data_IF_945563268607
#
_entry.id   IF_945563268607
#
_cell.length_a   1.000
_cell.length_b   1.000
_cell.length_c   1.000
_cell.angle_alpha   90.00
_cell.angle_beta   90.00
_cell.angle_gamma   90.00
#
_symmetry.space_group_name_H-M   'P 1'
#
loop_
_entity.id
_entity.type
_entity.pdbx_description
1 polymer ?
#
# COMPACT_ATOMS: atom_id res chain seq x y z
N UNK A 1 22.53 18.20 19.87
CA UNK A 1 23.04 16.62 19.14
C UNK A 1 22.42 16.42 17.60
N UNK A 2 23.32 16.73 16.59
CA UNK A 2 23.02 16.61 15.49
C UNK A 2 21.94 15.25 14.89
N UNK A 3 20.76 15.89 14.48
CA UNK A 3 19.70 14.53 14.02
C UNK A 3 20.56 14.71 12.95
N UNK A 4 21.05 13.32 12.34
CA UNK A 4 21.42 12.81 11.25
C UNK A 4 20.38 12.96 9.94
N UNK A 5 20.29 14.01 8.79
CA UNK A 5 19.76 14.04 8.15
C UNK A 5 19.25 12.64 6.94
N UNK A 6 19.57 11.77 7.28
CA UNK A 6 19.61 10.33 6.83
C UNK A 6 18.42 9.85 7.51
N UNK A 7 18.10 10.16 8.86
CA UNK A 7 17.22 9.24 9.82
C UNK A 7 15.87 9.34 9.64
N UNK A 8 15.56 10.89 9.45
CA UNK A 8 14.40 11.03 8.50
C UNK A 8 14.29 10.41 7.43
N UNK A 9 14.85 10.08 6.20
CA UNK A 9 14.67 9.68 5.01
C UNK A 9 14.15 8.18 4.92
N UNK A 10 14.74 7.24 6.67
CA UNK A 10 14.84 5.76 6.45
C UNK A 10 13.54 5.60 7.48
N UNK A 11 12.94 6.67 8.00
CA UNK A 11 11.99 6.73 9.01
C UNK A 11 10.43 6.53 8.18
N UNK A 12 11.29 7.67 7.26
CA UNK A 12 9.80 7.73 6.27
C UNK A 12 9.62 6.34 4.87
N UNK A 13 10.60 5.76 4.77
CA UNK A 13 10.48 4.54 3.65
C UNK A 13 9.60 3.45 5.11
N UNK A 14 10.54 3.27 5.89
CA UNK A 14 10.21 2.07 6.99
C UNK A 14 8.47 2.66 7.13
N UNK A 15 8.09 3.74 7.40
CA UNK A 15 6.53 3.98 6.85
C UNK A 15 5.74 3.38 5.83
N UNK A 16 6.00 3.89 4.49
CA UNK A 16 5.69 3.30 3.47
C UNK A 16 5.63 1.50 2.98
N UNK A 17 6.94 1.17 3.86
CA UNK A 17 6.78 -0.62 3.90
C UNK A 17 5.65 -1.03 4.61
N UNK A 18 5.66 -0.60 6.04
CA UNK A 18 4.43 -0.95 6.45
C UNK A 18 3.09 -0.52 5.56
N UNK A 19 2.56 0.42 5.38
CA UNK A 19 1.61 0.74 4.30
C UNK A 19 1.79 -1.15 2.92
N UNK A 20 2.62 -0.85 2.52
CA UNK A 20 2.53 -2.43 1.35
C UNK A 20 2.35 -3.44 1.71
N UNK A 21 3.45 -4.29 2.92
CA UNK A 21 2.49 -4.94 3.77
C UNK A 21 1.36 -5.03 3.90
N UNK A 22 0.62 -3.94 4.96
CA UNK A 22 -0.85 -4.06 4.94
C UNK A 22 -1.53 -3.85 4.14
N UNK A 23 -1.18 -3.34 2.79
CA UNK A 23 -2.59 -3.00 1.41
C UNK A 23 -1.68 -5.04 1.13
N UNK A 24 -1.08 -5.61 1.05
CA UNK A 24 -1.03 -7.03 0.46
C UNK A 24 -1.93 -7.94 1.37
N UNK A 25 -1.00 -7.64 2.81
CA UNK A 25 -2.35 -8.95 3.88
C UNK A 25 -3.75 -8.60 3.59
N UNK A 26 -4.32 -7.56 2.91
CA UNK A 26 -5.84 -7.10 3.56
C UNK A 26 -6.46 -6.55 2.36
N UNK A 27 -6.10 -7.07 1.09
CA UNK A 27 -5.81 -7.16 -0.73
C UNK A 27 -7.76 -7.57 -0.71
N UNK A 28 -8.21 -8.62 -0.10
CA UNK A 28 -9.35 -9.09 -0.28
C UNK A 28 -10.54 -8.18 0.41
N UNK A 29 -10.09 -7.35 1.89
CA UNK A 29 -11.10 -6.31 2.20
C UNK A 29 -11.15 -4.89 1.49
N UNK A 30 -12.49 -4.29 1.53
CA UNK A 30 -12.42 -3.03 1.91
C UNK A 30 -11.41 -1.76 2.54
N UNK A 31 -10.32 -1.54 1.40
CA UNK A 31 -9.19 -0.74 1.87
C UNK A 31 -9.63 0.54 2.11
N UNK A 32 -9.60 1.54 2.89
CA UNK A 32 -10.30 2.68 2.68
C UNK A 32 -8.97 3.43 2.79
N UNK A 33 -8.65 4.93 2.36
CA UNK A 33 -7.48 6.12 2.20
C UNK A 33 -7.36 6.37 3.63
N UNK A 34 -7.98 6.44 4.33
CA UNK A 34 -7.82 6.82 6.07
C UNK A 34 -7.00 5.79 6.90
N UNK A 35 -7.85 4.55 6.39
CA UNK A 35 -6.81 3.38 7.39
C UNK A 35 -4.90 3.28 6.86
N UNK A 36 -5.11 3.24 5.66
CA UNK A 36 -4.37 3.46 4.80
C UNK A 36 -2.62 4.90 5.64
N UNK A 37 -3.81 5.93 5.86
CA UNK A 37 -2.95 7.07 6.01
C UNK A 37 -2.83 7.08 7.60
N UNK A 38 -3.51 6.28 8.16
CA UNK A 38 -3.33 6.08 9.75
C UNK A 38 -1.90 4.78 9.81
N UNK A 39 -2.00 3.88 9.43
CA UNK A 39 -0.58 3.20 8.72
C UNK A 39 0.36 3.82 8.47
N UNK A 40 0.62 4.92 8.46
CA UNK A 40 1.82 5.61 7.61
C UNK A 40 1.82 6.36 8.62
N UNK A 41 1.38 7.60 9.80
CA UNK A 41 1.09 7.94 10.37
C UNK A 41 1.31 9.55 9.83
N UNK A 42 0.41 9.76 8.53
CA UNK A 42 0.23 10.91 8.03
C UNK A 42 -1.53 10.97 8.18
N UNK A 43 -1.42 12.64 7.66
CA UNK A 43 -2.56 12.98 7.31
C UNK A 43 -3.23 12.11 6.26
N UNK A 44 -4.62 11.88 5.56
CA UNK A 44 -5.40 11.36 4.58
C UNK A 44 -4.57 12.13 2.98
N UNK A 45 -4.64 13.47 3.34
CA UNK A 45 -3.99 14.48 2.25
C UNK A 45 -3.06 14.38 1.87
N UNK A 46 -1.92 14.26 3.01
CA UNK A 46 -0.48 14.24 2.74
C UNK A 46 -0.19 12.76 2.79
N UNK A 47 -0.61 11.56 2.91
CA UNK A 47 -0.74 10.64 2.36
C UNK A 47 -0.61 9.90 0.36
N UNK A 48 -2.15 10.89 0.62
CA UNK A 48 -2.35 10.63 -0.70
C UNK A 48 -1.38 11.28 -1.95
N UNK A 49 -1.02 12.26 -1.51
CA UNK A 49 0.07 13.15 -2.39
C UNK A 49 1.69 12.38 -2.24
N UNK A 50 1.94 11.99 -1.13
CA UNK A 50 3.73 11.47 -0.85
C UNK A 50 3.37 10.18 -1.77
N UNK A 51 2.12 8.87 -1.39
CA UNK A 51 1.91 7.86 -2.22
C UNK A 51 1.92 7.82 -3.82
N UNK A 52 0.81 8.76 -4.51
CA UNK A 52 1.21 9.67 -5.10
C UNK A 52 2.44 9.89 -6.02
N UNK A 53 3.73 10.28 -5.28
CA UNK A 53 4.96 10.98 -5.08
C UNK A 53 5.92 9.46 -5.56
N UNK A 54 5.96 8.43 -4.37
CA UNK A 54 6.26 7.11 -4.44
C UNK A 54 5.63 6.29 -5.19
N UNK A 55 4.75 5.65 -5.68
CA UNK A 55 4.10 4.77 -6.35
C UNK A 55 3.99 5.69 -7.99
N UNK A 56 4.04 6.57 -8.29
CA UNK A 56 3.68 7.02 -9.62
C UNK A 56 2.31 7.19 -10.14
N UNK A 57 1.25 6.73 -9.15
CA UNK A 57 0.01 6.23 -8.97
C UNK A 57 -0.78 6.49 -7.63
N UNK A 58 -2.20 6.84 -7.51
CA UNK A 58 -2.99 7.14 -6.67
C UNK A 58 -3.21 5.71 -6.03
N UNK A 59 -3.50 6.05 -4.27
CA UNK A 59 -3.72 4.27 -3.61
C UNK A 59 -4.45 3.46 -4.21
N UNK A 60 -5.70 3.93 -4.71
CA UNK A 60 -6.79 3.57 -5.04
C UNK A 60 -6.56 2.65 -6.00
N UNK A 61 -5.83 2.98 -7.62
CA UNK A 61 -5.67 2.50 -8.28
C UNK A 61 -4.41 1.20 -8.29
N UNK A 62 -3.23 1.48 -7.40
CA UNK A 62 -2.40 0.78 -6.97
C UNK A 62 -2.68 -0.68 -6.33
N UNK A 63 -3.98 -0.28 -5.58
CA UNK A 63 -4.62 -1.79 -4.62
C UNK A 63 -5.57 -2.11 -6.02
N UNK A 64 -6.23 -1.74 -6.97
CA UNK A 64 -7.01 -2.41 -8.00
C UNK A 64 -5.98 -3.11 -8.89
N UNK A 65 -4.88 -3.01 -9.15
CA UNK A 65 -3.55 -3.71 -10.19
C UNK A 65 -3.37 -4.59 -9.07
N UNK A 66 -3.36 -4.58 -7.60
CA UNK A 66 -2.60 -6.03 -7.15
C UNK A 66 -3.31 -6.50 -6.53
N UNK A 67 -4.92 -6.65 -6.54
CA UNK A 67 -6.10 -7.31 -6.61
C UNK A 67 -5.79 -7.93 -8.07
N UNK A 68 -6.30 -7.20 -9.31
CA UNK A 68 -5.84 -7.89 -10.63
C UNK A 68 -4.85 -9.17 -11.05
N UNK A 69 -3.55 -8.54 -9.92
CA UNK A 69 -2.50 -9.56 -10.02
C UNK A 69 -2.71 -10.79 -9.31
N UNK A 70 -2.99 -10.95 -8.04
CA UNK A 70 -3.51 -12.20 -7.78
C UNK A 70 -5.05 -12.88 -7.76
N UNK A 71 -5.74 -12.32 -8.82
CA UNK A 71 -6.43 -12.94 -8.91
C UNK A 71 -6.16 -13.67 -10.51
N UNK A 72 -5.29 -12.87 -11.46
CA UNK A 72 -5.04 -13.53 -12.55
C UNK A 72 -4.43 -14.57 -12.12
N UNK A 73 -3.10 -14.77 -11.14
CA UNK A 73 -2.26 -15.53 -11.03
C UNK A 73 -3.34 -16.84 -10.30
N UNK A 74 -4.37 -16.53 -9.04
CA UNK A 74 -5.06 -17.52 -8.67
C UNK A 74 -5.70 -18.38 -9.52
N UNK A 75 -6.33 -17.50 -10.65
CA UNK A 75 -6.99 -18.35 -11.67
C UNK A 75 -5.75 -19.21 -12.51
N UNK A 76 -4.78 -18.70 -12.61
CA UNK A 76 -3.33 -19.62 -14.08
C UNK A 76 -2.91 -20.70 -12.68
N UNK A 77 -2.99 -20.89 -11.61
CA UNK A 77 -2.23 -21.55 -11.02
C UNK A 77 -3.11 -22.37 -9.96
N UNK A 78 -4.25 -21.58 -9.88
CA UNK A 78 -5.17 -22.66 -8.60
C UNK A 78 -6.55 -22.60 -9.46
N UNK A 79 -6.66 -23.44 -10.35
CA UNK A 79 -8.27 -23.32 -11.36
C UNK A 79 -9.42 -24.04 -10.70
N UNK A 80 -9.11 -24.75 -9.42
CA UNK A 80 -10.17 -24.98 -8.69
C UNK A 80 -10.57 -24.39 -7.45
N UNK A 81 -9.72 -23.33 -7.60
CA UNK A 81 -9.98 -22.09 -6.25
C UNK A 81 -11.75 -21.65 -6.58
N UNK A 82 -12.83 -21.71 -6.43
CA UNK A 82 -13.99 -21.04 -6.90
C UNK A 82 -14.13 -19.46 -6.76
N UNK A 83 -13.78 -18.58 -7.32
CA UNK A 83 -14.11 -17.07 -7.19
C UNK A 83 -15.28 -17.15 -7.31
N UNK A 84 -16.12 -17.45 -6.37
CA UNK A 84 -17.59 -17.11 -6.17
C UNK A 84 -17.81 -18.36 -5.39
#
# INVERSE_FOLDING_TARGET
MPVNKNDHRETYLKRFDKVFDYIERHLDEGLLLEQLSEVAHFSPYHFHRQFNACCGMPPGRYIQLMRLKRASYRLAFNPHEKII
#
